data_IF_467296637708
#
_entry.id   IF_467296637708
#
_cell.length_a   1.000
_cell.length_b   1.000
_cell.length_c   1.000
_cell.angle_alpha   90.00
_cell.angle_beta   90.00
_cell.angle_gamma   90.00
#
_symmetry.space_group_name_H-M   'P 1'
#
loop_
_entity.id
_entity.type
_entity.pdbx_description
1 polymer ?
#
# COMPACT_ATOMS: atom_id res chain seq x y z
N UNK A 1 -12.49 -38.38 2.56
CA UNK A 1 -11.79 -38.73 3.41
C UNK A 1 -10.22 -38.64 2.91
N UNK A 2 -9.23 -40.20 2.54
CA UNK A 2 -8.28 -40.39 2.10
C UNK A 2 -7.98 -39.53 0.46
N UNK A 3 -8.94 -39.74 -0.32
CA UNK A 3 -8.69 -39.09 -1.73
C UNK A 3 -8.84 -37.07 -1.28
N UNK A 4 -9.61 -36.70 -0.60
CA UNK A 4 -9.45 -35.20 -0.06
C UNK A 4 -7.99 -34.73 0.58
N UNK A 5 -7.72 -35.68 1.24
CA UNK A 5 -6.46 -35.42 1.77
C UNK A 5 -5.12 -35.41 0.73
N UNK A 6 -5.20 -36.76 -0.42
CA UNK A 6 -4.42 -36.70 -1.39
C UNK A 6 -4.50 -35.66 -1.91
N UNK A 7 -5.72 -35.19 -2.41
CA UNK A 7 -6.11 -33.98 -3.34
C UNK A 7 -5.41 -32.45 -2.51
N UNK A 8 -5.30 -32.05 -1.78
CA UNK A 8 -5.37 -30.90 -0.70
C UNK A 8 -3.70 -31.26 -0.69
N UNK A 9 -3.15 -32.76 -0.49
CA UNK A 9 -1.61 -32.04 -0.72
C UNK A 9 -1.17 -32.07 -2.05
N UNK A 10 -1.90 -32.24 -2.70
CA UNK A 10 -1.31 -32.29 -4.52
C UNK A 10 -1.27 -30.65 -4.65
N UNK A 11 -2.53 -30.38 -4.57
CA UNK A 11 -2.83 -28.50 -4.60
C UNK A 11 -2.22 -27.98 -3.86
N UNK A 12 -1.71 -28.16 -2.23
CA UNK A 12 -1.03 -27.29 -1.70
C UNK A 12 0.69 -27.33 -2.23
N UNK A 13 1.24 -28.87 -2.80
CA UNK A 13 2.56 -28.67 -2.84
C UNK A 13 2.35 -28.03 -4.67
N UNK A 14 1.39 -28.08 -5.43
CA UNK A 14 1.58 -27.57 -6.62
C UNK A 14 1.61 -26.14 -6.57
N UNK A 15 0.65 -25.55 -5.67
CA UNK A 15 0.83 -23.92 -5.07
C UNK A 15 1.98 -23.42 -4.93
N UNK A 16 2.53 -23.79 -3.73
CA UNK A 16 3.96 -23.86 -3.28
C UNK A 16 5.06 -23.62 -4.44
N UNK A 17 4.70 -25.03 -5.09
CA UNK A 17 6.01 -24.84 -6.00
C UNK A 17 5.96 -23.51 -7.19
N UNK A 18 4.70 -23.05 -7.33
CA UNK A 18 4.28 -22.03 -8.38
C UNK A 18 4.66 -20.64 -7.60
N UNK A 19 3.93 -20.35 -6.42
CA UNK A 19 4.84 -18.75 -5.55
C UNK A 19 6.70 -19.14 -5.48
N UNK A 20 7.20 -20.13 -5.26
CA UNK A 20 8.70 -20.50 -4.97
C UNK A 20 9.04 -20.21 -6.29
N UNK A 21 8.82 -20.41 -7.54
CA UNK A 21 9.23 -19.92 -8.49
C UNK A 21 8.81 -18.03 -8.64
N UNK A 22 7.93 -17.61 -8.54
CA UNK A 22 7.72 -16.34 -8.12
C UNK A 22 8.58 -16.04 -7.40
N UNK A 23 8.75 -16.24 -5.84
CA UNK A 23 9.88 -16.18 -5.04
C UNK A 23 11.36 -15.64 -5.59
N UNK A 24 11.52 -16.96 -6.00
CA UNK A 24 12.91 -16.82 -7.46
C UNK A 24 13.13 -15.39 -8.36
N UNK A 25 12.08 -15.38 -9.41
CA UNK A 25 11.80 -14.60 -10.13
C UNK A 25 12.25 -13.12 -9.35
N UNK A 26 11.21 -12.71 -8.07
CA UNK A 26 11.29 -11.39 -7.37
C UNK A 26 12.83 -11.32 -6.57
N UNK A 27 13.24 -12.54 -6.29
CA UNK A 27 14.73 -11.91 -5.68
C UNK A 27 15.75 -11.86 -6.47
N UNK A 28 15.87 -12.55 -8.01
CA UNK A 28 16.74 -12.34 -8.87
C UNK A 28 15.98 -11.06 -9.74
N UNK A 29 15.05 -10.15 -9.97
CA UNK A 29 14.68 -8.69 -10.47
C UNK A 29 14.58 -7.88 -9.40
N UNK A 30 14.08 -7.99 -8.12
CA UNK A 30 13.65 -6.59 -7.39
C UNK A 30 15.15 -7.02 -6.13
N UNK A 31 15.32 -7.63 -5.66
CA UNK A 31 16.54 -8.16 -4.25
C UNK A 31 17.67 -8.00 -5.25
N UNK A 32 18.40 -8.78 -6.07
CA UNK A 32 19.84 -8.23 -6.61
C UNK A 32 19.77 -7.10 -7.54
N UNK A 33 18.96 -6.94 -8.26
CA UNK A 33 19.00 -5.70 -9.28
C UNK A 33 18.28 -4.57 -8.78
N UNK A 34 18.57 -4.60 -7.10
CA UNK A 34 17.83 -3.61 -6.36
C UNK A 34 19.10 -2.15 -6.66
N UNK A 35 18.04 -1.22 -7.34
CA UNK A 35 18.75 0.30 -7.86
C UNK A 35 19.67 0.20 -9.20
N UNK A 36 19.55 -0.85 -9.70
CA UNK A 36 20.08 -0.70 -11.38
C UNK A 36 19.01 -0.59 -12.27
N UNK A 37 17.68 -0.76 -12.18
CA UNK A 37 16.56 -0.53 -12.90
C UNK A 37 16.42 0.48 -13.70
N UNK A 38 16.07 1.20 -14.21
CA UNK A 38 16.32 2.41 -15.10
C UNK A 38 14.17 2.85 -15.26
N UNK A 39 14.01 3.86 -15.39
CA UNK A 39 12.77 4.18 -15.47
C UNK A 39 11.86 3.71 -16.07
N UNK A 40 12.22 3.20 -17.63
CA UNK A 40 11.72 2.99 -18.29
C UNK A 40 10.87 1.39 -18.79
N UNK A 41 11.94 0.32 -17.55
CA UNK A 41 11.43 -1.05 -17.22
C UNK A 41 10.65 -1.46 -16.18
N UNK A 42 10.57 -0.43 -15.12
CA UNK A 42 10.12 -0.33 -14.35
C UNK A 42 8.40 -0.20 -14.56
N UNK A 43 7.99 0.62 -15.30
CA UNK A 43 6.43 1.28 -15.46
C UNK A 43 5.32 -0.29 -16.05
N UNK A 44 5.46 -0.84 -17.10
CA UNK A 44 5.03 -1.72 -17.64
C UNK A 44 5.14 -3.29 -16.87
N UNK A 45 5.66 -3.47 -16.11
CA UNK A 45 6.21 -4.78 -15.33
C UNK A 45 5.45 -4.91 -14.08
N UNK A 46 5.48 -3.28 -13.32
CA UNK A 46 5.21 -3.31 -11.87
C UNK A 46 3.88 -3.34 -11.66
N UNK A 47 3.10 -2.07 -12.79
CA UNK A 47 1.53 -2.26 -12.75
C UNK A 47 0.71 -3.99 -12.85
N UNK A 48 1.44 -4.42 -13.70
CA UNK A 48 0.33 -5.75 -14.14
C UNK A 48 0.58 -6.47 -13.32
N UNK A 49 2.04 -6.30 -13.03
CA UNK A 49 2.75 -7.97 -12.25
C UNK A 49 2.00 -8.04 -10.55
N UNK A 50 2.20 -5.79 -9.60
CA UNK A 50 1.99 -5.94 -8.69
C UNK A 50 -0.04 -6.26 -8.31
N UNK A 51 -0.57 -5.79 -9.51
CA UNK A 51 -2.32 -6.13 -9.14
C UNK A 51 -2.42 -7.73 -9.01
N UNK A 52 -1.85 -8.43 -9.90
CA UNK A 52 -2.10 -9.99 -10.07
C UNK A 52 -1.21 -10.76 -9.23
N UNK A 53 -0.76 -10.07 -8.31
CA UNK A 53 -0.12 -10.76 -7.16
C UNK A 53 -0.76 -10.46 -5.70
N UNK A 54 -0.91 -9.09 -5.94
CA UNK A 54 -1.96 -8.65 -5.03
C UNK A 54 -3.27 -9.64 -4.78
N UNK A 55 -3.77 -10.09 -6.14
CA UNK A 55 -4.98 -10.66 -6.52
C UNK A 55 -4.84 -11.54 -5.95
N UNK A 56 -3.52 -12.44 -6.26
CA UNK A 56 -3.21 -13.88 -5.96
C UNK A 56 -3.37 -14.18 -4.14
N UNK A 57 -1.97 -13.52 -3.70
CA UNK A 57 -2.49 -13.47 -2.39
C UNK A 57 -3.76 -13.36 -1.69
N UNK A 58 -4.83 -12.77 -2.14
CA UNK A 58 -6.33 -13.00 -1.67
C UNK A 58 -6.52 -14.14 -1.83
N UNK A 59 -6.67 -14.62 -3.67
CA UNK A 59 -7.33 -15.86 -3.60
C UNK A 59 -6.73 -16.86 -2.65
N UNK A 60 -4.88 -16.74 -2.41
CA UNK A 60 -4.47 -17.56 -1.49
C UNK A 60 -5.22 -17.77 -0.25
N UNK A 61 -5.48 -16.93 0.48
CA UNK A 61 -6.19 -16.86 1.90
C UNK A 61 -7.76 -17.20 1.97
N UNK A 62 -8.20 -17.15 0.39
CA UNK A 62 -9.39 -17.87 0.22
C UNK A 62 -9.47 -19.55 0.45
N UNK A 63 -8.51 -19.84 -0.46
CA UNK A 63 -8.00 -21.04 -0.66
C UNK A 63 -8.00 -21.98 0.87
N UNK A 64 -7.13 -21.32 1.57
CA UNK A 64 -7.03 -22.01 2.83
C UNK A 64 -8.38 -21.85 4.03
N UNK A 65 -8.98 -20.49 3.57
CA UNK A 65 -10.10 -20.75 4.36
C UNK A 65 -11.26 -21.98 3.94
N UNK A 66 -11.09 -22.17 2.51
CA UNK A 66 -12.20 -23.47 2.61
C UNK A 66 -11.18 -24.47 2.70
N UNK A 67 -10.13 -24.80 2.20
CA UNK A 67 -9.56 -26.21 2.90
C UNK A 67 -9.33 -26.28 4.55
N UNK A 68 -9.35 -25.10 5.52
CA UNK A 68 -9.35 -25.88 6.67
C UNK A 68 -10.88 -25.06 7.42
N UNK A 69 -11.48 -25.54 6.35
CA UNK A 69 -13.59 -25.31 7.08
C UNK A 69 -13.95 -26.02 7.71
N UNK A 70 -13.08 -27.69 7.68
CA UNK A 70 -14.09 -29.13 7.82
C UNK A 70 -12.89 -29.88 8.83
N UNK A 71 -13.28 -31.05 9.03
CA UNK A 71 -12.59 -31.96 9.61
C UNK A 71 -10.86 -32.37 9.15
N UNK A 72 -10.48 -31.62 8.14
CA UNK A 72 -9.21 -31.52 8.03
C UNK A 72 -8.65 -30.93 8.90
N UNK A 73 -8.87 -30.46 10.24
CA UNK A 73 -8.36 -29.58 11.18
C UNK A 73 -8.05 -30.35 12.11
N UNK A 74 -8.68 -31.26 12.40
CA UNK A 74 -8.77 -32.76 13.35
C UNK A 74 -8.45 -33.66 12.40
N UNK A 75 -7.63 -33.94 11.42
CA UNK A 75 -7.19 -35.44 10.95
C UNK A 75 -6.12 -35.98 11.78
N UNK A 76 -5.85 -36.98 12.43
CA UNK A 76 -4.46 -37.35 12.95
C UNK A 76 -3.32 -37.29 12.11
N UNK A 77 -2.96 -37.35 11.41
CA UNK A 77 -2.30 -37.47 10.31
C UNK A 77 -1.64 -36.28 9.20
N UNK A 78 -1.93 -35.34 9.91
CA UNK A 78 -1.91 -33.87 9.12
C UNK A 78 -0.40 -33.07 9.17
N UNK A 79 0.53 -33.59 9.68
CA UNK A 79 1.25 -32.71 10.01
C UNK A 79 2.39 -32.35 8.56
N UNK A 80 2.62 -33.05 7.49
CA UNK A 80 2.58 -32.39 6.46
C UNK A 80 1.92 -31.75 5.43
N UNK A 81 0.62 -31.65 5.45
CA UNK A 81 -0.45 -30.68 5.03
C UNK A 81 -0.16 -29.44 6.13
N UNK A 82 -0.13 -29.47 7.22
CA UNK A 82 0.41 -28.43 8.06
C UNK A 82 1.47 -27.81 7.81
N UNK A 83 2.54 -28.28 7.52
CA UNK A 83 3.74 -28.08 6.78
C UNK A 83 3.68 -27.21 5.59
N UNK A 84 3.57 -28.21 4.94
CA UNK A 84 3.06 -27.39 3.20
C UNK A 84 2.58 -25.71 3.22
N UNK A 85 0.82 -25.64 4.40
CA UNK A 85 0.60 -24.50 4.75
C UNK A 85 1.25 -23.57 5.14
N UNK A 86 2.15 -24.11 6.44
CA UNK A 86 3.05 -23.07 6.91
C UNK A 86 4.13 -22.35 5.85
N UNK A 87 4.65 -23.25 5.02
CA UNK A 87 5.22 -23.23 3.86
C UNK A 87 4.69 -21.79 2.93
N UNK A 88 3.94 -22.43 2.67
CA UNK A 88 2.96 -21.42 1.72
C UNK A 88 2.94 -20.02 1.98
N UNK A 89 2.87 -20.06 3.52
CA UNK A 89 2.15 -18.83 4.35
C UNK A 89 3.32 -18.13 4.69
N UNK A 90 4.72 -18.30 4.42
CA UNK A 90 5.99 -18.23 4.75
C UNK A 90 6.05 -17.46 3.61
N UNK A 91 5.45 -18.07 1.71
CA UNK A 91 5.94 -18.00 1.06
C UNK A 91 5.49 -16.37 0.45
N UNK A 92 4.20 -16.50 0.76
CA UNK A 92 3.29 -15.37 0.70
C UNK A 92 3.41 -14.40 1.33
N UNK A 93 3.92 -14.02 2.49
CA UNK A 93 5.17 -13.20 2.93
C UNK A 93 6.03 -12.69 2.03
N UNK A 94 6.62 -13.60 2.09
CA UNK A 94 8.00 -13.71 1.42
C UNK A 94 7.45 -12.29 -0.18
N UNK A 95 6.65 -12.89 -0.98
CA UNK A 95 6.16 -12.29 -1.59
C UNK A 95 5.56 -10.88 -1.73
N UNK A 96 4.67 -10.44 -0.14
CA UNK A 96 4.10 -9.53 0.01
C UNK A 96 5.51 -8.25 0.25
N UNK A 97 6.85 -9.02 0.95
CA UNK A 97 7.95 -8.03 1.22
C UNK A 97 8.38 -7.36 -0.14
N UNK A 98 8.53 -8.26 -1.17
CA UNK A 98 9.14 -8.18 -2.69
C UNK A 98 8.24 -6.84 -3.00
N UNK A 99 6.93 -7.15 -2.94
CA UNK A 99 6.04 -5.52 -3.41
C UNK A 99 6.18 -4.77 -2.89
N UNK A 100 6.32 -4.48 -1.57
CA UNK A 100 6.98 -3.47 -0.73
C UNK A 100 7.95 -2.93 -0.84
N UNK A 101 9.26 -3.49 -1.25
CA UNK A 101 10.55 -3.36 -1.63
C UNK A 101 10.60 -2.66 -3.01
N UNK A 102 9.51 -3.17 -3.74
CA UNK A 102 9.42 -2.38 -5.51
C UNK A 102 8.84 -1.02 -5.46
N UNK A 103 7.84 -1.28 -4.27
CA UNK A 103 6.84 0.41 -3.80
C UNK A 103 7.53 1.35 -3.46
N UNK A 104 8.31 0.98 -2.42
CA UNK A 104 9.74 1.86 -1.72
C UNK A 104 10.70 2.27 -2.88
N UNK A 105 11.08 1.29 -3.85
CA UNK A 105 12.03 1.67 -5.22
C UNK A 105 11.04 2.85 -5.53
N UNK A 106 9.95 2.84 -5.98
CA UNK A 106 8.86 3.96 -6.54
C UNK A 106 8.88 5.04 -5.83
N UNK A 107 8.69 5.07 -4.39
CA UNK A 107 8.50 5.96 -3.47
C UNK A 107 10.18 7.13 -3.92
N UNK A 108 11.01 6.53 -3.92
CA UNK A 108 12.30 6.16 -3.67
C UNK A 108 12.84 7.49 -4.99
N UNK A 109 12.27 7.07 -5.91
CA UNK A 109 12.51 7.78 -7.29
C UNK A 109 11.52 8.98 -7.45
N UNK A 110 10.41 8.93 -7.39
CA UNK A 110 8.93 9.88 -8.01
C UNK A 110 8.29 10.23 -6.45
N UNK A 111 8.65 9.97 -5.37
CA UNK A 111 8.00 10.69 -4.13
C UNK A 111 7.05 9.79 -3.50
N UNK A 112 6.40 9.91 -2.96
CA UNK A 112 4.74 9.52 -2.24
C UNK A 112 3.62 9.99 -2.75
N UNK A 113 2.86 9.22 -3.42
CA UNK A 113 1.46 9.41 -4.26
C UNK A 113 0.44 8.35 -3.46
N UNK A 114 -0.71 8.38 -3.61
CA UNK A 114 -1.74 7.72 -2.83
C UNK A 114 -1.71 6.68 -3.04
N UNK A 115 -1.53 6.34 -4.39
CA UNK A 115 -1.47 4.57 -4.90
C UNK A 115 -0.65 3.67 -4.35
N UNK A 116 1.02 4.69 -3.84
CA UNK A 116 1.94 3.96 -3.04
C UNK A 116 1.70 3.44 -1.64
N UNK A 117 0.90 4.70 -1.36
CA UNK A 117 0.48 5.31 0.51
C UNK A 117 -0.55 4.17 0.43
N UNK A 118 -1.27 3.55 -0.50
CA UNK A 118 -2.66 2.54 -0.10
C UNK A 118 -2.20 1.18 -0.72
N UNK A 119 -1.11 0.70 -1.37
CA UNK A 119 -0.14 -0.09 -1.07
C UNK A 119 0.65 -0.73 0.18
N UNK A 120 1.26 -0.04 0.44
CA UNK A 120 1.46 0.01 2.03
C UNK A 120 0.62 -0.84 3.23
N UNK A 121 -0.26 0.51 3.25
CA UNK A 121 -1.35 -0.02 3.71
C UNK A 121 -2.31 -1.32 4.07
N UNK A 122 -2.24 -2.01 2.31
CA UNK A 122 -2.62 -3.21 1.83
C UNK A 122 -2.00 -4.30 2.43
N UNK A 123 -0.66 -3.86 2.14
CA UNK A 123 0.00 -5.20 2.35
C UNK A 123 0.51 -5.26 4.30
N UNK A 124 0.45 -4.27 4.72
CA UNK A 124 0.23 -4.52 6.41
C UNK A 124 -1.12 -5.22 6.43
N UNK A 125 -2.18 -4.61 5.86
CA UNK A 125 -3.61 -5.69 6.27
C UNK A 125 -3.45 -7.37 6.23
N UNK A 126 -2.78 -7.52 4.49
CA UNK A 126 -2.33 -8.75 4.08
C UNK A 126 -1.02 -9.58 5.11
N UNK A 127 -0.25 -8.98 5.45
CA UNK A 127 0.65 -9.54 6.43
C UNK A 127 -0.21 -9.59 7.92
N UNK A 128 -0.67 -8.97 8.11
CA UNK A 128 -1.84 -9.29 9.45
C UNK A 128 -2.57 -10.23 9.16
N UNK A 129 -3.39 -10.85 7.76
CA UNK A 129 -4.03 -11.42 7.43
C UNK A 129 -3.77 -12.83 7.64
N UNK A 130 -2.29 -12.95 7.20
CA UNK A 130 -1.28 -14.33 6.70
C UNK A 130 -0.83 -14.83 7.98
N UNK A 131 -0.38 -14.01 9.34
CA UNK A 131 -0.38 -13.88 10.69
C UNK A 131 -1.47 -14.46 11.45
N UNK A 132 -2.87 -13.99 11.51
CA UNK A 132 -3.94 -14.20 12.07
C UNK A 132 -4.03 -16.03 11.34
N UNK A 133 -4.10 -16.11 10.11
CA UNK A 133 -4.26 -17.26 9.32
C UNK A 133 -2.95 -18.45 9.97
N UNK A 134 -1.96 -17.98 9.97
CA UNK A 134 -1.30 -18.90 10.72
C UNK A 134 -1.89 -19.31 12.38
N UNK A 135 -2.03 -18.45 13.04
CA UNK A 135 -2.22 -18.64 14.59
C UNK A 135 -3.60 -19.25 14.58
N UNK A 136 -4.53 -19.34 13.54
CA UNK A 136 -6.12 -20.18 13.44
C UNK A 136 -5.23 -21.33 13.23
N UNK A 137 -4.23 -21.59 12.16
CA UNK A 137 -3.93 -23.09 11.67
C UNK A 137 -2.96 -23.89 12.90
N UNK A 138 -2.24 -23.09 13.63
CA UNK A 138 -1.74 -23.40 14.40
C UNK A 138 -2.14 -23.72 15.84
N UNK A 139 -3.16 -23.34 15.88
CA UNK A 139 -4.01 -23.46 17.29
C UNK A 139 -5.93 -24.05 16.85
N UNK A 140 -5.67 -24.04 16.32
CA UNK A 140 -6.85 -25.23 15.48
C UNK A 140 -8.05 -24.29 15.38
N UNK A 141 -7.98 -23.03 15.41
CA UNK A 141 -8.75 -21.98 15.78
C UNK A 141 -10.21 -22.03 14.87
N UNK A 142 -11.93 -21.48 15.07
CA UNK A 142 -12.70 -21.35 13.60
C UNK A 142 -12.31 -20.52 12.62
N UNK A 143 -13.20 -20.50 11.84
CA UNK A 143 -13.29 -19.36 11.14
C UNK A 143 -13.72 -18.30 11.62
N UNK A 144 -14.97 -17.75 12.40
CA UNK A 144 -15.05 -16.67 13.31
C UNK A 144 -13.88 -16.02 13.32
N UNK A 145 -12.90 -16.50 14.47
CA UNK A 145 -11.89 -16.18 15.03
C UNK A 145 -11.34 -15.46 13.76
N UNK A 146 -10.44 -15.75 12.45
CA UNK A 146 -10.17 -14.74 11.55
C UNK A 146 -11.25 -13.86 11.18
N UNK A 147 -12.22 -13.79 11.44
CA UNK A 147 -13.08 -12.89 10.44
C UNK A 147 -12.96 -11.79 11.34
N UNK A 148 -13.33 -12.15 13.12
CA UNK A 148 -13.23 -11.00 13.96
C UNK A 148 -12.20 -10.37 13.88
N UNK A 149 -10.50 -11.08 14.36
CA UNK A 149 -9.59 -10.17 14.48
C UNK A 149 -9.54 -9.55 12.86
N UNK A 150 -9.90 -9.39 11.60
CA UNK A 150 -9.32 -9.53 10.68
C UNK A 150 -10.35 -7.80 10.50
N UNK A 151 -11.69 -7.96 10.88
CA UNK A 151 -12.46 -6.97 10.56
C UNK A 151 -12.12 -5.39 11.96
N UNK A 152 -11.65 -6.31 13.27
CA UNK A 152 -11.04 -5.37 13.96
C UNK A 152 -9.56 -4.66 13.52
N UNK A 153 -8.58 -5.39 12.44
CA UNK A 153 -7.88 -4.48 11.48
C UNK A 153 -8.49 -3.63 10.91
N UNK A 154 -9.25 -4.22 9.85
CA UNK A 154 -9.74 -3.25 8.86
C UNK A 154 -10.67 -1.82 9.38
N UNK A 155 -11.13 -2.24 10.42
CA UNK A 155 -11.99 -1.54 11.17
C UNK A 155 -11.09 -0.09 11.78
N UNK A 156 -9.54 -0.77 12.65
CA UNK A 156 -8.53 -0.06 12.91
C UNK A 156 -7.97 0.62 11.78
N UNK A 157 -7.65 0.21 10.66
CA UNK A 157 -7.01 0.73 9.42
C UNK A 157 -8.28 1.79 9.22
N UNK A 158 -9.03 2.05 8.94
CA UNK A 158 -9.90 2.51 8.72
C UNK A 158 -10.20 4.04 9.49
N UNK A 159 -10.27 4.18 10.77
CA UNK A 159 -10.08 4.66 11.97
C UNK A 159 -8.51 5.57 11.26
N UNK A 160 -7.22 4.91 11.39
CA UNK A 160 -5.65 5.39 10.99
C UNK A 160 -6.22 6.18 9.92
N UNK A 161 -6.71 5.95 8.66
CA UNK A 161 -6.75 6.46 7.49
C UNK A 161 -7.61 7.61 7.26
N UNK A 162 -8.08 7.77 8.63
CA UNK A 162 -9.27 9.19 8.46
C UNK A 162 -8.99 9.85 9.44
N UNK A 163 -8.47 9.84 10.60
CA UNK A 163 -7.29 10.59 11.43
C UNK A 163 -6.37 11.29 10.84
N UNK A 164 -5.36 10.89 9.99
CA UNK A 164 -4.31 11.42 9.17
C UNK A 164 -4.68 12.38 8.11
N UNK A 165 -4.90 13.47 7.88
CA UNK A 165 -4.18 14.48 6.73
C UNK A 165 -3.22 14.02 5.98
N UNK A 166 -3.38 13.13 4.86
CA UNK A 166 -2.70 12.77 3.91
C UNK A 166 -1.90 13.11 2.95
N UNK A 167 -3.10 14.57 2.97
CA UNK A 167 -2.74 15.30 1.53
C UNK A 167 -1.13 15.83 2.46
N UNK A 168 -1.77 16.57 3.22
CA UNK A 168 -0.34 17.26 4.22
C UNK A 168 0.94 16.38 4.20
N UNK A 169 0.28 15.58 4.52
CA UNK A 169 2.10 14.31 5.06
C UNK A 169 2.66 13.98 3.77
N UNK A 170 1.69 13.25 2.23
CA UNK A 170 2.25 13.24 1.48
C UNK A 170 2.87 14.43 0.53
N UNK A 171 2.34 15.65 1.02
CA UNK A 171 3.11 17.33 0.36
C UNK A 171 4.34 17.31 1.52
N UNK A 172 4.38 16.86 2.12
CA UNK A 172 5.06 17.54 3.60
C UNK A 172 6.64 16.65 3.01
N UNK A 173 6.71 15.19 2.55
CA UNK A 173 7.41 14.26 2.36
C UNK A 173 7.80 14.35 1.18
N UNK A 174 7.46 14.44 0.26
CA UNK A 174 7.50 15.24 -1.15
C UNK A 174 8.37 16.11 -1.50
N UNK A 175 7.82 17.35 -0.53
CA UNK A 175 8.59 18.76 -0.50
C UNK A 175 9.70 18.47 0.30
N UNK A 176 10.46 17.76 1.28
CA UNK A 176 11.50 17.24 2.13
C UNK A 176 12.42 16.45 1.75
N UNK A 177 11.95 15.40 0.63
CA UNK A 177 12.52 14.16 0.09
C UNK A 177 13.15 14.60 -0.71
N UNK A 178 14.26 13.95 -0.73
CA UNK A 178 15.54 14.04 -2.26
C UNK A 178 15.06 13.00 -3.16
N UNK A 179 13.73 13.27 -4.07
CA UNK A 179 13.87 12.15 -4.74
C UNK A 179 14.62 12.43 -5.75
N UNK A 180 14.95 10.92 -6.52
CA UNK A 180 16.05 11.16 -8.37
C UNK A 180 15.74 12.09 -9.14
N UNK A 181 14.18 11.80 -8.88
CA UNK A 181 13.37 12.91 -10.34
C UNK A 181 12.74 13.88 -9.96
N UNK A 182 13.58 14.49 -8.59
CA UNK A 182 12.76 15.67 -8.58
C UNK A 182 11.30 15.84 -7.89
N UNK A 183 10.75 16.69 -8.20
CA UNK A 183 9.56 17.08 -7.14
C UNK A 183 8.57 17.14 -8.62
N UNK A 184 7.40 16.04 -8.36
CA UNK A 184 6.10 16.31 -9.12
C UNK A 184 5.20 17.69 -8.98
N UNK A 185 5.36 18.37 -9.47
CA UNK A 185 4.64 19.60 -8.52
C UNK A 185 3.28 19.41 -9.90
N UNK A 186 2.92 18.77 -10.62
CA UNK A 186 1.89 18.88 -11.49
C UNK A 186 1.08 18.13 -10.43
N UNK A 187 1.74 16.95 -9.57
CA UNK A 187 0.80 16.29 -8.98
C UNK A 187 0.17 16.63 -7.35
N UNK A 188 1.01 17.94 -7.17
CA UNK A 188 1.30 18.60 -5.86
C UNK A 188 0.10 19.04 -5.65
N UNK A 189 0.02 20.04 -7.04
CA UNK A 189 -1.03 20.91 -7.30
C UNK A 189 -2.44 20.87 -7.74
N UNK A 190 -2.24 19.66 -8.76
CA UNK A 190 -3.81 19.06 -9.17
C UNK A 190 -4.01 18.01 -8.53
N UNK A 191 -3.77 17.03 -8.20
CA UNK A 191 -4.06 16.00 -7.47
C UNK A 191 -4.40 16.08 -6.01
N UNK A 192 -3.63 16.48 -5.25
CA UNK A 192 -3.73 16.52 -3.51
C UNK A 192 -4.82 18.25 -3.29
N UNK A 193 -5.08 17.68 -2.51
CA UNK A 193 -6.27 18.63 -2.36
C UNK A 193 -5.53 20.37 -1.25
N UNK A 194 -6.39 21.20 -1.57
CA UNK A 194 -5.88 22.33 -0.86
C UNK A 194 -5.50 22.97 0.53
N UNK A 195 -5.95 21.43 1.05
CA UNK A 195 -5.04 21.28 2.09
C UNK A 195 -3.90 21.87 2.56
N UNK A 196 -3.03 21.75 1.52
CA UNK A 196 -1.45 21.38 0.86
C UNK A 196 -0.77 22.96 0.96
N UNK A 197 -1.87 23.55 0.36
CA UNK A 197 -1.12 24.95 -0.08
C UNK A 197 -0.21 25.85 0.89
N UNK A 198 -0.14 25.94 2.48
CA UNK A 198 0.49 26.61 3.18
C UNK A 198 2.09 25.88 3.44
N UNK A 199 2.28 24.52 2.97
CA UNK A 199 3.33 24.07 2.32
C UNK A 199 3.69 24.47 1.49
N UNK A 200 3.05 24.47 0.38
CA UNK A 200 3.49 24.93 -1.45
C UNK A 200 4.17 26.64 -1.01
N UNK A 201 3.74 27.30 -0.73
CA UNK A 201 3.90 28.55 0.01
C UNK A 201 5.74 28.43 0.86
N UNK A 202 5.55 27.77 2.03
CA UNK A 202 6.60 27.44 2.69
C UNK A 202 7.62 26.96 1.93
N UNK A 203 7.63 26.44 1.07
CA UNK A 203 8.34 25.28 0.37
C UNK A 203 9.07 25.82 -1.47
N UNK A 204 8.05 27.21 -1.59
CA UNK A 204 8.45 27.67 -2.69
C UNK A 204 9.62 27.50 -3.41
N UNK A 205 10.86 28.31 -2.55
CA UNK A 205 12.16 28.11 -3.35
C UNK A 205 12.28 26.35 -4.02
N UNK A 206 12.38 25.64 -3.22
CA UNK A 206 13.16 24.47 -3.41
C UNK A 206 11.33 23.98 -4.33
N UNK A 207 10.39 24.22 -4.76
CA UNK A 207 9.92 23.64 -5.68
C UNK A 207 10.08 24.35 -7.21
N UNK A 208 11.00 26.06 -6.98
CA UNK A 208 11.35 26.14 -8.16
C UNK A 208 12.76 25.87 -8.55
N UNK A 209 13.29 25.38 -7.17
CA UNK A 209 14.66 24.28 -7.81
C UNK A 209 14.44 22.77 -8.62
N UNK A 210 13.37 22.45 -7.92
CA UNK A 210 13.22 21.16 -8.26
C UNK A 210 12.07 20.22 -8.93
N UNK A 211 11.60 21.43 -9.12
CA UNK A 211 10.60 21.26 -10.05
C UNK A 211 10.53 21.02 -11.67
N UNK A 212 11.37 22.00 -11.96
CA UNK A 212 11.40 22.54 -13.64
C UNK A 212 11.07 23.35 -13.95
N UNK A 213 10.01 23.56 -12.72
CA UNK A 213 8.95 24.99 -13.25
C UNK A 213 9.29 26.69 -12.91
N UNK A 214 9.22 27.21 -14.05
CA UNK A 214 10.05 28.84 -13.92
C UNK A 214 9.04 29.21 -12.57
N UNK A 215 9.34 31.16 -12.24
CA UNK A 215 8.60 31.36 -11.47
C UNK A 215 6.98 31.54 -11.65
N UNK A 216 7.11 32.23 -13.12
CA UNK A 216 5.76 32.30 -13.52
C UNK A 216 4.82 31.49 -13.39
N UNK A 217 5.14 30.67 -13.81
CA UNK A 217 4.20 29.06 -13.92
C UNK A 217 4.07 28.85 -12.21
N UNK A 218 5.35 29.06 -11.53
CA UNK A 218 4.43 28.23 -9.91
C UNK A 218 3.61 29.67 -9.48
N UNK A 219 3.84 30.56 -9.86
CA UNK A 219 3.03 31.84 -8.84
C UNK A 219 1.74 31.70 -9.46
N UNK A 220 1.20 31.48 -10.75
CA UNK A 220 -0.14 31.17 -11.45
C UNK A 220 -0.61 29.57 -10.92
N UNK A 221 0.52 29.04 -10.57
CA UNK A 221 -0.69 27.58 -9.60
C UNK A 221 -0.75 27.86 -8.66
N UNK A 222 -0.27 28.68 -7.87
CA UNK A 222 -0.47 28.39 -6.42
C UNK A 222 -1.50 30.02 -6.47
N UNK A 223 -1.60 30.72 -7.42
CA UNK A 223 -2.98 31.80 -7.49
C UNK A 223 -4.14 30.93 -7.84
N UNK A 224 -3.80 30.17 -8.55
CA UNK A 224 -5.33 28.99 -8.72
C UNK A 224 -5.60 28.31 -7.60
N UNK A 225 -4.94 27.70 -7.19
CA UNK A 225 -5.15 27.05 -6.02
C UNK A 225 -5.65 27.71 -4.83
N UNK A 226 -4.91 29.31 -4.60
CA UNK A 226 -5.50 30.02 -3.81
C UNK A 226 -7.15 30.32 -4.32
N UNK A 227 -7.13 30.73 -5.30
CA UNK A 227 -8.83 30.84 -5.57
C UNK A 227 -9.61 29.64 -5.47
N UNK A 228 -9.18 28.51 -5.63
CA UNK A 228 -10.07 27.65 -5.42
C UNK A 228 -10.61 26.99 -4.16
N UNK A 229 -9.17 27.67 -2.58
CA UNK A 229 -10.00 27.26 -1.91
C UNK A 229 -10.77 28.62 -1.09
N UNK A 230 -10.57 29.70 -1.61
CA UNK A 230 -11.20 31.24 -1.03
C UNK A 230 -12.65 31.02 -2.41
N UNK A 231 -12.97 30.21 -2.49
CA UNK A 231 -14.50 30.19 -3.32
C UNK A 231 -14.96 28.99 -2.53
N UNK A 232 -14.27 27.74 -2.36
CA UNK A 232 -14.55 26.41 -1.66
C UNK A 232 -15.28 27.54 -0.19
N UNK A 233 -14.35 28.19 0.66
CA UNK A 233 -14.31 28.60 2.31
C UNK A 233 -15.91 29.60 1.81
N UNK A 234 -16.20 30.30 0.72
CA UNK A 234 -17.36 30.85 0.75
C UNK A 234 -18.94 30.15 0.21
N UNK A 235 -18.62 29.13 -0.02
CA UNK A 235 -19.48 28.07 -0.25
C UNK A 235 -19.80 26.88 1.19
N UNK A 236 -18.90 27.45 2.49
CA UNK A 236 -18.89 26.30 2.87
C UNK A 236 -19.75 26.85 4.58
N UNK A 237 -20.18 25.90 5.36
CA UNK A 237 -21.30 26.15 6.44
C UNK A 237 -19.97 26.11 7.40
N UNK A 238 -20.59 25.91 9.10
CA UNK A 238 -19.78 26.01 9.75
C UNK A 238 -19.76 23.76 10.71
N UNK A 239 -20.67 23.39 9.66
CA UNK A 239 -20.62 21.83 9.64
C UNK A 239 -19.72 21.79 8.69
N UNK A 240 -18.84 22.37 8.09
CA UNK A 240 -17.33 22.03 6.99
C UNK A 240 -15.93 22.08 7.58
N UNK A 241 -16.12 22.91 9.09
CA UNK A 241 -15.16 23.42 9.40
C UNK A 241 -14.28 22.08 9.42
N UNK A 242 -12.92 21.92 9.45
CA UNK A 242 -11.53 21.68 9.45
C UNK A 242 -10.68 21.89 10.13
N UNK A 243 -9.80 21.73 11.20
CA UNK A 243 -8.34 22.21 11.31
C UNK A 243 -7.32 22.84 10.39
N UNK A 244 -7.31 21.82 9.18
CA UNK A 244 -6.18 22.49 7.90
C UNK A 244 -6.84 23.03 6.96
N UNK A 245 -8.12 23.66 6.81
CA UNK A 245 -8.33 24.68 6.51
C UNK A 245 -8.46 25.75 7.14
N UNK A 246 -8.18 25.91 8.69
CA UNK A 246 -8.16 26.93 9.12
C UNK A 246 -6.49 27.28 9.06
N UNK A 247 -6.08 26.42 9.54
CA UNK A 247 -4.53 26.77 8.99
C UNK A 247 -3.67 27.39 7.90
N UNK A 248 -4.49 27.09 6.95
CA UNK A 248 -4.63 27.65 5.38
C UNK A 248 -4.76 28.83 5.60
N UNK A 249 -6.19 29.53 6.04
CA UNK A 249 -6.10 30.50 6.20
C UNK A 249 -5.29 31.46 6.92
N UNK A 250 -4.91 31.07 8.41
CA UNK A 250 -4.10 31.67 8.89
C UNK A 250 -2.70 32.10 8.44
N UNK A 251 -2.01 31.07 7.95
CA UNK A 251 -1.17 31.66 7.00
C UNK A 251 -1.63 32.59 5.51
N UNK A 252 -2.25 32.47 4.79
CA UNK A 252 -2.58 33.15 3.76
C UNK A 252 -3.19 34.56 3.92
N UNK A 253 -3.53 34.98 5.20
CA UNK A 253 -4.63 35.83 5.31
C UNK A 253 -3.49 36.96 6.55
N UNK A 254 -2.70 36.33 7.00
CA UNK A 254 -1.48 37.51 7.60
C UNK A 254 -0.58 37.75 6.72
#
# INVERSE_FOLDING_TARGET
MKNEYRASLITFGLLNGLIFLANIADFRYVWVSYGEAGPQELSQYVHAGTYLLLFAILLAMAAVIWYFRGNLNFYPENEWLRGFAFLWLAQNAMLAFSVALRNWQYVAHYGLAYKRLGVFWFLSLVLYGLYTLFQKVKNRKTIAFLLYRNSWAIYASLLALSLINWDVAITRYNLQADNKEGIDAQFLFQDVSDKNLYLLYQYKGRLLEKSGWNQATLEQALHKKRLKLVRRAQANSWRSWNYADVRNEYFLFK
#
